data_IF_549686385372
#
_entry.id   IF_549686385372
#
_cell.length_a   1.000
_cell.length_b   1.000
_cell.length_c   1.000
_cell.angle_alpha   90.00
_cell.angle_beta   90.00
_cell.angle_gamma   90.00
#
_symmetry.space_group_name_H-M   'P 1'
#
loop_
_entity.id
_entity.type
_entity.pdbx_description
1 polymer ?
#
# COMPACT_ATOMS: atom_id res chain seq x y z
N UNK A 1 -37.81 34.49 -1.53
CA UNK A 1 -36.07 34.43 -1.20
C UNK A 1 -35.12 34.42 -2.90
N UNK A 2 -34.72 35.36 -2.61
CA UNK A 2 -33.62 35.69 -3.53
C UNK A 2 -32.41 35.20 -4.36
N UNK A 3 -32.50 34.82 -5.69
CA UNK A 3 -31.54 34.21 -6.70
C UNK A 3 -30.28 34.61 -6.47
N UNK A 4 -30.19 35.56 -5.97
CA UNK A 4 -28.73 35.82 -5.76
C UNK A 4 -27.52 35.43 -4.04
N UNK A 5 -28.29 35.04 -3.04
CA UNK A 5 -28.23 33.90 -2.24
C UNK A 5 -27.26 32.68 -2.43
N UNK A 6 -28.35 32.27 -3.53
CA UNK A 6 -27.76 30.72 -3.84
C UNK A 6 -26.88 30.78 -4.08
N UNK A 7 -26.49 31.81 -5.64
CA UNK A 7 -24.86 32.23 -6.17
C UNK A 7 -24.24 32.26 -5.41
N UNK A 8 -24.21 33.14 -4.40
CA UNK A 8 -23.19 33.32 -3.12
C UNK A 8 -22.67 32.34 -2.22
N UNK A 9 -23.74 31.47 -2.02
CA UNK A 9 -23.85 29.92 -1.22
C UNK A 9 -22.90 29.21 -1.83
N UNK A 10 -23.09 29.23 -3.80
CA UNK A 10 -22.09 28.73 -4.30
C UNK A 10 -21.01 28.50 -5.03
N UNK A 11 -20.73 29.91 -4.36
CA UNK A 11 -19.40 30.66 -4.93
C UNK A 11 -18.73 30.72 -3.44
N UNK A 12 -19.26 30.41 -2.24
CA UNK A 12 -18.68 30.16 -0.87
C UNK A 12 -18.01 28.75 -1.07
N UNK A 13 -19.17 27.88 -1.32
CA UNK A 13 -18.63 26.38 -1.50
C UNK A 13 -17.73 26.16 -2.74
N UNK A 14 -17.88 26.63 -3.62
CA UNK A 14 -16.71 26.67 -4.52
C UNK A 14 -15.00 27.26 -4.44
N UNK A 15 -15.02 27.90 -3.40
CA UNK A 15 -13.69 28.37 -2.90
C UNK A 15 -13.29 27.65 -1.81
N UNK A 16 -13.85 27.58 -1.16
CA UNK A 16 -13.67 26.00 -0.27
C UNK A 16 -12.61 24.73 -1.04
N UNK A 17 -12.76 24.98 -1.80
CA UNK A 17 -12.57 23.39 -3.19
C UNK A 17 -11.35 23.55 -3.75
N UNK A 18 -10.86 24.63 -3.01
CA UNK A 18 -9.32 25.51 -4.22
C UNK A 18 -8.16 25.09 -3.38
N UNK A 19 -8.59 25.04 -2.11
CA UNK A 19 -6.90 24.45 -0.86
C UNK A 19 -6.33 23.51 -0.99
N UNK A 20 -5.69 23.08 -2.06
CA UNK A 20 -4.75 22.34 -2.30
C UNK A 20 -3.35 22.79 -1.28
N UNK A 21 -3.88 22.92 -0.07
CA UNK A 21 -3.14 23.35 1.09
C UNK A 21 -1.86 22.13 1.38
N UNK A 22 -0.68 23.02 0.60
CA UNK A 22 0.76 22.33 1.09
C UNK A 22 0.55 23.21 2.64
N UNK A 23 0.27 22.07 3.47
CA UNK A 23 0.11 21.84 4.81
C UNK A 23 1.35 22.47 5.27
N UNK A 24 1.67 23.32 6.20
CA UNK A 24 3.20 23.74 6.23
C UNK A 24 3.37 22.82 7.35
N UNK A 25 4.51 23.26 8.00
CA UNK A 25 5.40 22.35 8.88
C UNK A 25 4.10 22.38 10.22
N UNK A 26 3.62 21.34 10.66
CA UNK A 26 3.04 21.51 11.91
C UNK A 26 3.65 21.96 13.34
N UNK A 27 2.60 22.98 13.89
CA UNK A 27 3.45 23.36 15.14
C UNK A 27 4.27 24.37 14.71
N UNK A 28 4.51 24.73 13.42
CA UNK A 28 5.21 25.68 13.12
C UNK A 28 3.92 27.39 13.33
N UNK A 29 4.67 28.22 14.23
CA UNK A 29 3.68 29.22 14.80
C UNK A 29 4.03 30.48 13.74
N UNK A 30 5.23 30.91 13.56
CA UNK A 30 5.38 31.97 12.28
C UNK A 30 5.53 31.99 11.03
N UNK A 31 5.49 30.33 10.31
CA UNK A 31 5.41 29.82 9.38
C UNK A 31 5.94 30.09 8.42
N UNK A 32 7.23 29.92 8.83
CA UNK A 32 9.00 29.76 8.31
C UNK A 32 9.28 28.68 7.56
N UNK A 33 8.31 27.53 7.78
CA UNK A 33 8.90 26.82 7.17
C UNK A 33 10.01 25.68 7.90
N UNK A 34 10.50 26.09 8.77
CA UNK A 34 11.24 25.51 9.80
C UNK A 34 10.65 25.55 11.33
N UNK A 35 10.36 24.03 11.87
CA UNK A 35 9.88 23.93 13.25
C UNK A 35 11.49 23.99 14.36
N UNK A 36 11.32 25.12 14.82
CA UNK A 36 12.47 25.27 16.03
C UNK A 36 12.24 24.45 17.31
N UNK A 37 12.96 24.53 18.22
CA UNK A 37 12.81 24.23 19.20
C UNK A 37 11.36 24.85 20.62
N UNK A 38 11.84 26.42 20.65
CA UNK A 38 10.63 26.94 20.98
C UNK A 38 9.38 26.77 20.72
N UNK A 39 8.99 26.45 19.42
CA UNK A 39 7.71 26.50 18.87
C UNK A 39 7.55 24.62 19.20
N UNK A 40 7.92 24.28 19.31
CA UNK A 40 7.97 22.23 19.43
C UNK A 40 7.64 22.79 21.01
N UNK A 41 8.38 23.20 21.43
CA UNK A 41 8.33 23.41 22.97
C UNK A 41 6.98 24.00 23.70
N UNK A 42 6.78 25.07 22.81
CA UNK A 42 5.29 25.37 23.70
C UNK A 42 3.98 24.98 23.15
N UNK A 43 4.25 24.01 22.05
CA UNK A 43 3.12 23.22 21.54
C UNK A 43 3.20 22.41 22.33
N UNK A 44 3.83 21.80 22.97
CA UNK A 44 3.44 20.73 23.93
C UNK A 44 3.52 21.32 25.33
N UNK A 45 3.42 22.16 25.50
CA UNK A 45 3.47 22.44 27.03
C UNK A 45 1.82 23.14 26.76
N UNK A 46 1.33 24.03 25.52
CA UNK A 46 -0.04 24.63 25.29
C UNK A 46 -0.85 23.02 25.63
N UNK A 47 -0.24 21.93 24.92
CA UNK A 47 -1.26 20.55 24.89
C UNK A 47 -1.04 20.11 26.66
N UNK A 48 -0.40 19.93 26.90
CA UNK A 48 -0.12 19.42 28.41
C UNK A 48 -1.56 20.62 28.89
N UNK A 49 -1.42 21.91 29.12
CA UNK A 49 -1.99 22.79 29.82
C UNK A 49 -3.62 22.69 29.72
N UNK A 50 -3.56 22.38 28.18
CA UNK A 50 -5.12 22.15 27.54
C UNK A 50 -5.92 20.96 28.37
N UNK A 51 -5.01 19.88 28.37
CA UNK A 51 -5.51 18.47 28.77
C UNK A 51 -5.10 18.43 30.22
N UNK A 52 -4.76 18.89 31.30
CA UNK A 52 -4.41 18.85 32.41
C UNK A 52 -4.82 19.78 33.35
N UNK A 53 -4.81 20.82 33.19
CA UNK A 53 -4.68 22.33 33.89
C UNK A 53 -5.75 23.19 33.87
N UNK A 54 -6.52 23.24 32.81
CA UNK A 54 -7.87 23.95 32.19
C UNK A 54 -7.53 24.88 31.56
N UNK A 55 -6.23 25.33 30.85
CA UNK A 55 -5.80 26.34 29.82
C UNK A 55 -6.67 26.24 29.16
N UNK A 56 -6.65 28.02 29.22
CA UNK A 56 -7.94 28.42 27.77
C UNK A 56 -7.15 28.41 26.22
N UNK A 57 -5.85 28.54 26.19
CA UNK A 57 -5.19 28.49 24.97
C UNK A 57 -5.44 27.08 24.05
N UNK A 58 -5.76 27.73 22.56
CA UNK A 58 -5.53 27.12 21.50
C UNK A 58 -4.68 25.49 21.52
N UNK A 59 -5.03 24.34 22.17
CA UNK A 59 -3.73 23.52 21.44
C UNK A 59 -3.82 22.81 20.42
N UNK A 60 -2.56 22.44 20.27
CA UNK A 60 -2.76 21.81 19.00
C UNK A 60 -2.93 20.15 18.75
N UNK A 61 -3.46 19.87 17.56
CA UNK A 61 -4.09 18.64 17.76
C UNK A 61 -2.93 17.02 18.10
N UNK A 62 -3.56 16.25 18.82
CA UNK A 62 -2.81 15.16 19.28
C UNK A 62 -1.62 14.72 18.07
N UNK A 63 -2.80 14.70 16.95
CA UNK A 63 -1.92 14.60 15.41
C UNK A 63 -1.09 15.16 15.00
N UNK A 64 -1.22 16.74 14.80
CA UNK A 64 -0.07 17.82 14.39
C UNK A 64 0.97 17.69 15.66
N UNK A 65 1.24 17.25 17.04
CA UNK A 65 1.93 17.38 17.99
C UNK A 65 2.65 16.41 17.73
N UNK A 66 2.55 15.08 17.27
CA UNK A 66 3.21 13.75 16.73
C UNK A 66 3.67 14.11 15.59
N UNK A 67 3.31 14.23 14.45
CA UNK A 67 3.99 15.15 13.31
C UNK A 67 5.42 15.78 13.59
N UNK A 68 4.87 16.81 14.08
CA UNK A 68 5.97 18.08 14.65
C UNK A 68 7.26 17.22 15.29
N UNK A 69 6.81 16.68 16.19
CA UNK A 69 7.94 15.58 16.80
C UNK A 69 8.50 14.87 15.89
N UNK A 70 8.01 14.07 15.26
CA UNK A 70 8.60 13.17 14.30
C UNK A 70 9.27 14.18 13.23
N UNK A 71 9.09 14.87 12.90
CA UNK A 71 9.94 16.70 12.06
C UNK A 71 11.04 16.86 12.42
N UNK A 72 10.55 17.31 13.54
CA UNK A 72 11.62 18.16 14.73
C UNK A 72 12.98 17.14 14.62
N UNK A 73 12.72 15.67 14.97
CA UNK A 73 13.78 14.61 15.39
C UNK A 73 14.25 14.34 13.78
N UNK A 74 13.66 13.83 13.27
CA UNK A 74 13.65 13.32 11.86
C UNK A 74 14.32 13.75 10.52
N UNK A 75 13.74 14.89 10.38
CA UNK A 75 13.81 15.68 9.50
C UNK A 75 14.13 17.36 9.70
N UNK A 76 15.18 17.45 10.80
CA UNK A 76 15.75 18.88 11.14
C UNK A 76 14.80 19.74 11.19
N UNK A 77 13.57 19.27 11.62
CA UNK A 77 12.34 20.35 11.83
C UNK A 77 12.26 20.85 10.73
N UNK A 78 12.30 20.31 8.86
CA UNK A 78 12.04 20.54 7.84
C UNK A 78 11.08 20.02 7.32
N UNK A 79 10.02 20.71 6.08
CA UNK A 79 9.94 19.37 4.94
C UNK A 79 10.60 18.60 4.33
N UNK A 80 10.44 17.67 3.93
CA UNK A 80 11.38 16.62 3.11
C UNK A 80 11.08 16.44 2.13
N UNK A 81 12.33 16.57 0.95
CA UNK A 81 12.09 16.90 -0.35
C UNK A 81 12.42 15.18 -0.40
N UNK A 82 11.90 14.68 -1.81
CA UNK A 82 11.96 13.17 -1.83
C UNK A 82 11.83 13.61 -3.75
N UNK A 83 12.94 12.72 -4.45
CA UNK A 83 12.88 12.05 -6.04
C UNK A 83 12.59 10.87 -5.89
N UNK A 84 11.71 10.46 -6.10
CA UNK A 84 10.97 9.39 -6.79
C UNK A 84 11.78 8.54 -8.42
N UNK A 85 11.68 7.01 -8.90
CA UNK A 85 12.86 6.85 -9.82
C UNK A 85 12.22 7.30 -10.94
N UNK A 86 11.23 7.98 -11.17
CA UNK A 86 10.62 7.97 -12.27
C UNK A 86 10.76 10.03 -12.99
N UNK A 87 11.88 10.23 -11.53
CA UNK A 87 12.30 12.00 -11.65
C UNK A 87 11.09 12.38 -10.92
N UNK A 88 10.29 12.46 -10.35
CA UNK A 88 9.16 13.32 -9.90
C UNK A 88 9.86 13.64 -8.64
N UNK A 89 9.60 14.83 -8.02
CA UNK A 89 9.99 15.29 -6.93
C UNK A 89 8.47 15.82 -6.23
N UNK A 90 8.19 15.55 -4.70
CA UNK A 90 7.43 15.43 -4.08
C UNK A 90 7.83 15.79 -2.59
N UNK A 91 7.27 16.81 -2.37
CA UNK A 91 7.91 17.60 -0.58
C UNK A 91 6.62 17.04 0.15
N UNK A 92 7.04 16.69 1.17
CA UNK A 92 6.07 16.05 2.39
C UNK A 92 6.56 17.24 3.86
N UNK A 93 5.48 17.57 3.86
CA UNK A 93 5.18 18.65 5.36
C UNK A 93 4.71 17.69 6.50
N UNK A 94 4.48 16.26 5.83
CA UNK A 94 4.06 15.41 7.38
C UNK A 94 4.37 14.20 6.65
N UNK A 95 4.97 13.42 8.01
CA UNK A 95 5.24 11.98 8.06
C UNK A 95 4.08 10.60 7.07
N UNK A 96 4.94 9.70 6.59
CA UNK A 96 3.88 9.06 5.87
C UNK A 96 3.27 8.00 6.70
N UNK A 97 1.81 7.79 6.86
CA UNK A 97 1.44 6.67 7.91
C UNK A 97 0.75 5.75 7.65
N UNK A 98 0.22 5.56 6.04
CA UNK A 98 -0.68 4.18 6.10
C UNK A 98 -0.64 4.75 4.26
N UNK A 99 0.50 3.49 4.25
CA UNK A 99 0.62 3.69 2.65
C UNK A 99 0.37 2.33 2.30
N UNK A 100 -0.33 2.74 0.73
CA UNK A 100 -1.17 1.53 -0.26
C UNK A 100 0.71 1.14 -1.03
N UNK A 101 0.90 -0.22 -0.90
CA UNK A 101 1.99 -1.05 -2.33
C UNK A 101 0.92 -1.41 -3.17
N UNK A 102 1.17 -1.23 -4.48
CA UNK A 102 0.71 -2.20 -5.82
C UNK A 102 2.05 -3.20 -6.14
N UNK A 103 3.25 -2.80 -5.47
CA UNK A 103 4.36 -3.75 -6.21
C UNK A 103 5.33 -4.24 -4.61
N UNK A 104 5.08 -5.47 -4.94
CA UNK A 104 6.41 -6.03 -4.11
C UNK A 104 7.58 -5.81 -3.74
N UNK A 105 8.35 -5.67 -4.79
CA UNK A 105 9.76 -5.22 -4.64
C UNK A 105 9.94 -4.06 -3.94
N UNK A 106 9.12 -3.17 -3.34
CA UNK A 106 9.06 -1.77 -2.55
C UNK A 106 8.85 -2.07 -1.61
N UNK A 107 7.81 -3.23 -0.99
CA UNK A 107 7.73 -3.94 0.34
C UNK A 107 9.01 -4.70 0.58
N UNK A 108 9.13 -5.25 -0.12
CA UNK A 108 10.96 -5.87 0.35
C UNK A 108 11.58 -4.67 0.86
N UNK A 109 12.08 -3.62 0.15
CA UNK A 109 12.83 -2.90 0.31
C UNK A 109 12.40 -1.82 1.34
N UNK A 110 11.09 -1.95 1.88
CA UNK A 110 11.03 -0.81 3.13
C UNK A 110 10.83 -1.80 4.04
N UNK A 111 10.48 -3.09 4.23
CA UNK A 111 10.45 -4.20 5.07
C UNK A 111 11.89 -4.04 5.68
N UNK A 112 13.40 -3.99 4.43
CA UNK A 112 14.57 -4.63 4.63
C UNK A 112 15.00 -2.61 5.48
N UNK A 113 14.51 -1.58 5.05
CA UNK A 113 14.76 -0.64 5.64
C UNK A 113 14.91 -0.43 7.29
N UNK A 114 13.22 -1.46 7.65
CA UNK A 114 13.23 -1.31 8.96
C UNK A 114 11.66 -0.25 9.03
N UNK A 115 10.77 -0.52 8.00
CA UNK A 115 9.77 0.51 8.18
C UNK A 115 8.57 -0.59 8.71
N UNK A 116 8.23 -0.07 9.64
CA UNK A 116 6.98 -0.67 10.41
C UNK A 116 5.80 -1.48 9.18
N UNK A 117 4.92 -2.59 9.95
CA UNK A 117 4.24 -3.73 9.02
C UNK A 117 2.95 -2.53 9.62
N UNK A 118 2.83 -2.12 10.62
CA UNK A 118 1.39 -1.16 10.75
C UNK A 118 1.58 0.09 10.04
N UNK A 119 2.21 0.48 9.05
CA UNK A 119 2.01 1.72 7.59
C UNK A 119 1.85 0.93 7.13
N UNK A 120 1.85 0.01 6.53
CA UNK A 120 1.44 -0.68 5.26
C UNK A 120 0.26 -0.76 5.74
N UNK A 121 -0.97 -0.31 4.96
CA UNK A 121 -2.46 -0.31 5.12
C UNK A 121 -3.34 -1.39 3.72
N UNK A 122 -2.76 -1.59 2.58
CA UNK A 122 -2.48 -2.34 1.49
C UNK A 122 -1.65 -2.99 1.25
N UNK A 123 -1.50 -3.67 0.19
CA UNK A 123 -0.77 -4.90 -0.68
C UNK A 123 -1.40 -5.37 -1.86
N UNK A 124 -0.24 -5.61 -2.88
CA UNK A 124 -0.83 -6.03 -3.86
C UNK A 124 -0.81 -7.83 -3.46
N UNK A 125 -1.83 -8.34 -4.34
CA UNK A 125 -1.99 -9.82 -4.51
C UNK A 125 -1.13 -10.55 -4.04
N UNK A 126 -0.09 -9.98 -5.15
CA UNK A 126 1.24 -11.08 -5.10
C UNK A 126 1.84 -11.54 -3.70
N UNK A 127 1.76 -10.31 -2.33
CA UNK A 127 2.03 -10.43 -1.13
C UNK A 127 1.12 -11.31 -0.44
N UNK A 128 0.10 -11.31 -0.60
CA UNK A 128 -0.76 -12.01 -0.03
C UNK A 128 -0.87 -13.56 -0.52
N UNK A 129 -0.58 -14.02 -1.79
CA UNK A 129 -0.33 -15.42 -2.13
C UNK A 129 1.34 -15.88 -1.72
N UNK A 130 1.96 -15.10 -1.01
CA UNK A 130 2.94 -15.70 -0.58
C UNK A 130 2.97 -15.51 1.00
N UNK A 131 1.90 -16.48 2.05
CA UNK A 131 2.46 -15.86 3.43
C UNK A 131 3.50 -16.73 3.99
N UNK A 132 4.06 -17.95 3.28
CA UNK A 132 5.43 -18.01 4.09
C UNK A 132 6.53 -16.89 3.92
N UNK A 133 6.53 -16.02 3.14
CA UNK A 133 7.21 -14.77 2.78
C UNK A 133 6.93 -13.56 3.58
N UNK A 134 5.58 -13.59 3.06
CA UNK A 134 4.97 -12.41 3.83
C UNK A 134 3.70 -12.57 5.28
N UNK A 135 4.46 -12.94 6.54
CA UNK A 135 3.48 -13.35 7.43
C UNK A 135 2.60 -12.41 7.78
N UNK A 136 3.49 -11.19 7.96
CA UNK A 136 2.99 -9.93 8.74
C UNK A 136 1.63 -9.31 7.69
N UNK A 137 1.56 -9.93 6.72
CA UNK A 137 1.09 -8.87 5.60
C UNK A 137 -0.57 -9.95 5.41
N UNK A 138 -0.90 -10.77 6.02
CA UNK A 138 -2.09 -11.78 5.77
C UNK A 138 -3.04 -11.00 6.22
N UNK A 139 -3.22 -9.94 7.18
CA UNK A 139 -4.42 -9.72 7.27
C UNK A 139 -4.30 -7.74 6.69
N UNK A 140 -3.82 -7.61 5.91
CA UNK A 140 -3.71 -6.43 4.89
C UNK A 140 -4.43 -6.22 4.00
N UNK A 141 -5.36 -5.19 3.69
CA UNK A 141 -6.10 -4.95 2.58
C UNK A 141 -5.36 -5.71 0.68
N UNK A 142 -6.15 -6.35 0.59
CA UNK A 142 -5.83 -6.82 -0.98
C UNK A 142 -6.24 -5.60 -2.17
N UNK A 143 -5.39 -5.03 -2.49
CA UNK A 143 -5.34 -3.93 -3.74
C UNK A 143 -5.16 -4.28 -4.84
N UNK A 144 -5.09 -5.99 -5.23
CA UNK A 144 -5.61 -6.37 -6.83
C UNK A 144 -4.08 -6.60 -7.28
N UNK A 145 -3.77 -5.87 -8.74
CA UNK A 145 -2.49 -5.73 -9.25
C UNK A 145 -2.64 -4.56 -10.08
N UNK A 146 -1.00 -4.13 -10.71
CA UNK A 146 -0.70 -3.14 -11.09
C UNK A 146 -1.50 -3.37 -12.31
N UNK A 147 -2.11 -4.66 -12.70
CA UNK A 147 -2.82 -4.88 -14.25
C UNK A 147 -4.04 -4.91 -13.87
N UNK A 148 -4.69 -5.33 -12.56
CA UNK A 148 -5.92 -5.14 -12.21
C UNK A 148 -6.30 -4.80 -11.02
N UNK A 149 -6.33 -3.39 -10.53
CA UNK A 149 -6.07 -2.52 -9.27
C UNK A 149 -7.47 -2.77 -8.62
N UNK A 150 -7.86 -2.91 -7.44
CA UNK A 150 -9.32 -2.75 -6.69
C UNK A 150 -9.08 -1.41 -6.21
N UNK A 151 -9.96 -0.72 -7.34
CA UNK A 151 -9.97 0.88 -6.74
C UNK A 151 -11.01 1.06 -5.47
N UNK A 152 -12.19 0.33 -5.17
CA UNK A 152 -12.72 0.70 -4.09
C UNK A 152 -12.16 0.33 -2.75
N UNK A 153 -11.46 -0.99 -2.94
CA UNK A 153 -10.64 -1.43 -2.21
C UNK A 153 -9.42 -0.08 -1.81
N UNK A 154 -8.59 -0.08 -2.96
CA UNK A 154 -7.44 1.20 -2.65
C UNK A 154 -8.56 2.52 -1.80
N UNK A 155 -9.17 3.03 -2.46
CA UNK A 155 -10.27 4.51 -1.45
C UNK A 155 -10.57 3.80 -0.47
N UNK A 156 -11.25 2.91 -0.32
CA UNK A 156 -11.59 1.96 1.42
C UNK A 156 -10.49 2.61 2.60
N UNK A 157 -9.23 2.41 2.00
CA UNK A 157 -8.70 2.09 3.20
C UNK A 157 -7.91 4.04 3.53
N UNK A 158 -8.11 4.84 2.96
CA UNK A 158 -7.64 6.05 3.02
C UNK A 158 -6.49 5.97 2.48
N UNK A 159 -5.20 5.89 1.99
CA UNK A 159 -3.88 5.62 1.69
C UNK A 159 -3.35 7.27 2.30
N UNK A 160 -2.13 7.68 2.73
CA UNK A 160 -2.18 8.98 2.54
C UNK A 160 -0.68 9.21 1.44
N UNK A 161 -0.25 7.55 1.29
CA UNK A 161 0.46 7.21 0.25
C UNK A 161 0.30 6.29 -1.02
N UNK A 162 0.61 6.29 -1.73
CA UNK A 162 0.50 4.98 -2.94
C UNK A 162 2.17 5.07 -3.53
N UNK A 163 2.56 3.96 -3.84
CA UNK A 163 4.13 2.75 -3.73
C UNK A 163 3.48 2.77 -5.63
N UNK A 164 4.00 2.90 -6.51
CA UNK A 164 3.70 2.26 -7.97
C UNK A 164 5.14 1.77 -8.52
N UNK A 165 5.13 1.41 -9.73
CA UNK A 165 6.66 1.29 -10.40
C UNK A 165 7.09 2.44 -11.48
N UNK A 166 7.77 2.93 -11.16
CA UNK A 166 8.52 3.71 -11.86
C UNK A 166 8.60 3.60 -14.09
N UNK A 167 9.59 2.52 -14.34
CA UNK A 167 9.40 2.21 -14.90
C UNK A 167 8.57 0.54 -15.84
N UNK A 168 8.40 -0.02 -14.98
CA UNK A 168 7.24 -1.26 -15.15
C UNK A 168 5.83 -0.84 -15.30
N UNK A 169 5.12 -0.88 -16.73
CA UNK A 169 3.96 -0.92 -16.82
C UNK A 169 3.18 0.68 -16.65
N UNK A 170 4.05 1.35 -17.14
CA UNK A 170 3.48 3.09 -16.22
C UNK A 170 2.59 3.72 -17.09
N UNK A 171 1.72 2.87 -18.27
CA UNK A 171 0.25 3.39 -18.48
C UNK A 171 -0.85 2.88 -17.68
N UNK A 172 -0.39 1.78 -16.58
CA UNK A 172 -1.66 1.35 -16.16
C UNK A 172 -1.19 2.09 -14.37
N UNK A 173 0.22 2.02 -14.40
CA UNK A 173 0.52 2.86 -13.08
C UNK A 173 -0.05 4.93 -12.97
N UNK A 174 -0.06 5.25 -14.33
CA UNK A 174 -0.89 6.27 -14.56
C UNK A 174 -1.97 6.36 -14.63
N UNK A 175 -2.56 5.37 -14.55
CA UNK A 175 -4.28 5.22 -15.04
C UNK A 175 -4.99 4.19 -12.81
N UNK A 176 -3.82 4.40 -12.59
CA UNK A 176 -4.13 4.25 -11.08
C UNK A 176 -4.01 5.47 -10.41
N UNK A 177 -3.12 5.96 -10.35
CA UNK A 177 -2.62 7.71 -10.14
C UNK A 177 -3.74 8.27 -10.58
N UNK A 178 -3.88 8.50 -11.95
CA UNK A 178 -5.51 9.41 -12.39
C UNK A 178 -6.67 8.79 -11.72
N UNK A 179 -6.70 8.01 -11.21
CA UNK A 179 -8.14 7.44 -10.53
C UNK A 179 -7.91 7.63 -8.76
N UNK A 180 -7.24 7.52 -8.18
CA UNK A 180 -7.30 7.29 -6.59
C UNK A 180 -6.45 8.72 -6.50
N UNK A 181 -6.42 9.99 -7.05
CA UNK A 181 -6.03 11.47 -7.11
C UNK A 181 -7.36 12.14 -7.40
N UNK A 182 -8.18 11.06 -8.70
CA UNK A 182 -9.45 11.96 -8.76
C UNK A 182 -10.54 11.70 -7.56
N UNK A 183 -10.58 10.70 -6.48
CA UNK A 183 -10.99 10.15 -4.95
C UNK A 183 -10.54 11.24 -4.31
N UNK A 184 -9.06 11.02 -4.32
CA UNK A 184 -8.70 11.67 -2.82
C UNK A 184 -7.63 12.75 -3.46
N UNK A 185 -7.71 13.90 -3.59
CA UNK A 185 -6.48 14.55 -4.19
C UNK A 185 -4.95 15.08 -3.16
N UNK A 186 -5.51 14.45 -1.86
CA UNK A 186 -4.60 14.67 -0.86
C UNK A 186 -3.62 12.84 -0.87
N UNK A 187 -3.65 12.14 -1.53
CA UNK A 187 -3.48 10.87 -2.02
C UNK A 187 -1.34 10.95 -2.34
N UNK A 188 -0.57 11.27 -1.93
CA UNK A 188 0.97 10.99 -2.86
C UNK A 188 1.21 10.14 -3.15
N UNK A 189 1.79 10.39 -4.70
CA UNK A 189 2.15 8.98 -5.28
C UNK A 189 4.02 9.22 -5.52
N UNK A 190 4.25 7.73 -5.53
CA UNK A 190 5.44 7.48 -5.35
C UNK A 190 5.75 6.26 -6.24
N UNK A 191 7.00 6.56 -7.17
CA UNK A 191 7.40 5.29 -8.11
C UNK A 191 8.59 4.88 -7.67
N UNK A 192 9.42 4.15 -8.02
CA UNK A 192 10.21 3.36 -7.48
C UNK A 192 10.46 1.87 -8.26
N UNK A 193 11.44 1.19 -8.49
CA UNK A 193 11.53 0.07 -9.64
C UNK A 193 11.68 -0.79 -8.66
N UNK A 194 13.05 -0.50 -7.64
CA UNK A 194 13.15 -1.45 -6.59
C UNK A 194 13.86 -2.92 -6.67
N UNK A 195 13.53 -3.49 -8.30
CA UNK A 195 14.24 -4.57 -8.30
C UNK A 195 15.18 -4.02 -9.55
N UNK A 196 15.51 -3.09 -9.48
CA UNK A 196 17.06 -2.14 -10.30
C UNK A 196 18.30 -2.46 -8.90
N UNK A 197 19.07 -3.16 -9.60
CA UNK A 197 20.16 -3.07 -8.20
C UNK A 197 21.12 -1.96 -8.19
N UNK A 198 21.05 -1.16 -10.08
CA UNK A 198 21.51 0.08 -9.67
C UNK A 198 21.23 1.15 -9.18
N UNK A 199 19.43 1.38 -9.10
CA UNK A 199 19.03 2.73 -8.50
C UNK A 199 18.63 2.12 -6.81
N UNK A 200 18.30 0.51 -6.41
CA UNK A 200 17.95 0.46 -5.34
C UNK A 200 18.45 1.26 -3.96
N UNK A 201 19.73 1.08 -3.74
CA UNK A 201 20.61 1.74 -2.87
C UNK A 201 20.46 3.69 -2.55
N UNK A 202 19.58 4.42 -3.65
CA UNK A 202 19.34 5.25 -3.60
C UNK A 202 17.96 5.63 -3.35
N UNK A 203 17.12 4.49 -4.34
CA UNK A 203 15.66 4.56 -3.39
C UNK A 203 15.18 4.14 -2.09
N UNK A 204 16.21 3.22 -1.62
CA UNK A 204 16.12 2.87 -0.14
C UNK A 204 16.25 4.31 0.86
N UNK A 205 17.55 5.11 0.26
CA UNK A 205 17.47 6.14 1.27
C UNK A 205 16.40 7.30 0.93
N UNK A 206 16.22 7.18 -0.29
CA UNK A 206 14.67 8.08 0.04
C UNK A 206 13.69 7.78 0.88
N UNK A 207 13.42 6.52 0.40
CA UNK A 207 12.40 5.66 1.47
C UNK A 207 12.65 5.98 2.69
N UNK A 208 13.53 5.68 3.48
CA UNK A 208 13.88 5.43 4.41
C UNK A 208 13.73 7.28 5.02
N UNK A 209 14.46 8.11 4.55
CA UNK A 209 14.25 9.68 4.94
C UNK A 209 12.35 9.71 4.81
N UNK A 210 11.60 9.11 3.88
CA UNK A 210 10.33 9.62 4.69
C UNK A 210 9.48 8.63 5.79
N UNK A 211 10.33 7.87 6.11
CA UNK A 211 9.61 6.57 7.07
C UNK A 211 10.41 7.22 8.15
N UNK A 212 10.96 8.29 8.51
CA UNK A 212 12.16 8.75 9.43
C UNK A 212 13.43 7.44 9.99
N UNK A 213 13.37 6.67 9.16
CA UNK A 213 14.74 5.66 9.23
C UNK A 213 15.45 6.45 8.92
N UNK A 214 16.38 7.19 9.30
CA UNK A 214 17.95 7.94 8.76
C UNK A 214 18.90 6.32 9.23
N UNK A 215 19.51 6.28 8.25
CA UNK A 215 21.07 5.36 8.27
C UNK A 215 21.86 6.23 10.04
N UNK A 216 22.01 5.21 10.66
CA UNK A 216 23.22 6.12 11.89
C UNK A 216 24.87 6.34 11.01
N UNK A 217 25.25 7.25 10.85
CA UNK A 217 26.59 7.43 10.47
C UNK A 217 27.19 6.43 10.83
N UNK A 218 28.48 5.78 10.37
CA UNK A 218 28.96 4.82 11.15
C UNK A 218 29.42 5.20 12.44
N UNK A 219 29.22 3.94 13.71
CA UNK A 219 29.78 4.08 14.85
C UNK A 219 30.94 2.97 15.05
N UNK A 220 31.54 4.46 15.51
CA UNK A 220 32.81 4.17 16.14
C UNK A 220 32.71 3.03 16.84
N UNK A 221 33.64 1.72 17.27
CA UNK A 221 32.90 0.31 18.26
C UNK A 221 33.35 0.98 19.44
N UNK A 222 32.42 1.18 20.28
CA UNK A 222 31.55 0.89 21.98
C UNK A 222 31.24 -0.03 21.79
N UNK A 223 31.31 -0.98 22.64
CA UNK A 223 30.40 -1.88 23.21
C UNK A 223 29.87 -1.57 23.96
N UNK A 224 28.72 -1.41 24.65
CA UNK A 224 28.12 -1.81 25.98
C UNK A 224 26.75 -2.26 25.83
N UNK A 225 26.29 -3.84 25.92
CA UNK A 225 25.95 -5.25 25.09
C UNK A 225 24.59 -4.65 25.31
N UNK A 226 23.73 -4.71 24.10
CA UNK A 226 22.76 -5.42 23.71
C UNK A 226 22.75 -6.20 22.29
N UNK A 227 21.96 -7.55 21.91
CA UNK A 227 22.36 -8.78 21.11
C UNK A 227 22.28 -7.70 19.54
N UNK A 228 22.97 -8.34 18.90
CA UNK A 228 23.59 -7.78 17.62
C UNK A 228 22.28 -8.68 16.73
N UNK A 229 21.56 -8.59 16.19
CA UNK A 229 20.66 -9.52 15.14
C UNK A 229 21.57 -9.90 13.77
N UNK A 230 22.21 -10.58 13.74
CA UNK A 230 23.25 -10.60 12.44
C UNK A 230 22.90 -10.08 10.73
N UNK A 231 23.68 -8.80 10.45
CA UNK A 231 23.58 -9.28 8.99
C UNK A 231 24.37 -10.06 8.44
N UNK A 232 23.68 -11.58 8.21
CA UNK A 232 24.39 -12.30 7.14
C UNK A 232 23.88 -12.25 6.05
N UNK A 233 24.95 -12.21 4.87
CA UNK A 233 24.85 -11.78 3.54
C UNK A 233 24.30 -12.49 3.04
N UNK A 234 23.10 -12.57 2.06
CA UNK A 234 22.78 -12.97 0.82
C UNK A 234 23.28 -12.72 -0.43
N UNK A 235 23.48 -13.69 -0.56
CA UNK A 235 24.32 -14.11 -2.32
C UNK A 235 22.74 -13.76 -3.13
N UNK A 236 23.23 -12.38 -4.03
CA UNK A 236 21.92 -12.72 -4.83
C UNK A 236 22.15 -13.90 -5.96
N UNK A 237 21.27 -14.58 -5.42
CA UNK A 237 21.25 -15.80 -7.19
C UNK A 237 20.09 -15.52 -8.21
N UNK A 238 20.36 -14.60 -8.82
CA UNK A 238 19.47 -14.31 -9.83
C UNK A 238 18.82 -15.71 -10.62
N UNK A 239 17.63 -15.41 -10.77
CA UNK A 239 16.65 -16.48 -11.37
C UNK A 239 15.74 -15.60 -12.39
N UNK A 240 16.64 -15.78 -13.36
CA UNK A 240 16.26 -15.39 -14.64
C UNK A 240 14.97 -16.64 -14.74
N UNK A 241 14.07 -16.26 -14.84
CA UNK A 241 12.92 -17.11 -15.67
C UNK A 241 12.10 -16.66 -16.83
N UNK A 242 13.16 -17.03 -17.90
CA UNK A 242 12.89 -17.02 -19.46
C UNK A 242 11.81 -18.30 -19.27
N UNK A 243 10.62 -17.88 -20.45
CA UNK A 243 9.68 -18.70 -21.33
C UNK A 243 8.85 -19.20 -20.26
N UNK A 244 7.14 -18.60 -20.71
CA UNK A 244 6.38 -19.46 -21.47
C UNK A 244 5.67 -19.28 -22.63
N UNK A 245 6.12 -19.80 -23.69
CA UNK A 245 5.98 -19.62 -24.85
C UNK A 245 5.44 -20.92 -25.09
N UNK A 246 4.31 -21.34 -25.57
CA UNK A 246 3.98 -22.65 -26.27
C UNK A 246 3.73 -22.51 -27.47
N UNK A 247 4.78 -22.90 -28.46
CA UNK A 247 4.33 -23.52 -29.65
C UNK A 247 5.10 -25.04 -29.98
N UNK A 248 3.59 -25.73 -30.50
CA UNK A 248 4.21 -26.40 -31.12
C UNK A 248 4.63 -27.57 -31.22
N UNK A 249 4.52 -28.92 -31.35
CA UNK A 249 5.74 -29.73 -31.59
C UNK A 249 5.41 -30.13 -32.99
N UNK A 250 6.36 -30.33 -34.07
CA UNK A 250 6.25 -30.86 -34.37
C UNK A 250 7.73 -31.93 -34.59
N UNK A 251 7.59 -33.59 -34.80
CA UNK A 251 8.29 -34.39 -34.40
C UNK A 251 9.64 -34.63 -35.01
N UNK A 252 10.59 -35.15 -34.46
CA UNK A 252 11.44 -36.11 -35.19
C UNK A 252 12.10 -37.02 -34.36
N UNK A 253 12.35 -38.51 -34.57
CA UNK A 253 12.88 -39.40 -33.79
C UNK A 253 14.55 -39.34 -33.71
N UNK A 254 14.93 -40.24 -32.61
CA UNK A 254 16.13 -40.44 -32.40
C UNK A 254 15.42 -41.72 -31.35
N UNK A 255 16.49 -42.96 -32.18
CA UNK A 255 16.68 -44.36 -31.63
C UNK A 255 17.51 -44.12 -30.10
N UNK A 256 16.81 -45.04 -29.15
CA UNK A 256 17.20 -45.70 -28.29
C UNK A 256 18.34 -47.38 -28.60
N UNK A 257 19.32 -47.57 -28.14
CA UNK A 257 19.09 -49.33 -29.14
C UNK A 257 19.06 -50.01 -27.70
N UNK A 258 18.09 -51.09 -27.69
CA UNK A 258 18.42 -52.25 -27.05
C UNK A 258 18.91 -52.53 -25.75
N UNK A 259 17.69 -53.20 -24.98
CA UNK A 259 18.21 -54.76 -24.61
C UNK A 259 16.73 -55.49 -24.00
N UNK A 260 17.05 -56.59 -24.44
CA UNK A 260 16.65 -57.99 -23.53
C UNK A 260 14.66 -58.02 -24.63
N UNK A 261 14.80 -59.27 -25.02
CA UNK A 261 13.67 -59.70 -25.07
C UNK A 261 13.09 -60.75 -24.46
N UNK A 262 11.69 -61.05 -24.14
CA UNK A 262 10.60 -61.11 -23.66
C UNK A 262 9.80 -61.88 -24.63
N UNK A 263 9.53 -63.28 -24.19
CA UNK A 263 8.80 -64.21 -25.24
C UNK A 263 6.86 -63.55 -24.68
N UNK A 264 6.00 -63.41 -25.85
CA UNK A 264 4.76 -63.46 -25.86
C UNK A 264 3.92 -64.74 -24.87
N UNK A 265 2.73 -64.15 -24.21
CA UNK A 265 2.19 -64.95 -24.02
C UNK A 265 0.45 -64.06 -24.14
N UNK A 266 -0.26 -64.41 -24.86
CA UNK A 266 -1.75 -63.96 -25.52
C UNK A 266 -2.80 -64.61 -24.37
N UNK A 267 -3.32 -63.99 -23.43
CA UNK A 267 -5.30 -64.27 -23.31
C UNK A 267 -5.56 -62.89 -21.99
N UNK A 268 -6.60 -62.31 -21.90
CA UNK A 268 -7.59 -62.56 -22.91
C UNK A 268 -8.62 -61.50 -22.13
N UNK A 269 -9.35 -60.83 -23.06
CA UNK A 269 -10.57 -59.79 -22.31
C UNK A 269 -11.82 -60.78 -21.66
N UNK A 270 -12.71 -60.18 -20.65
CA UNK A 270 -13.84 -59.91 -20.66
C UNK A 270 -14.45 -59.23 -20.83
N UNK A 271 -15.73 -58.73 -21.59
CA UNK A 271 -16.37 -57.30 -21.70
C UNK A 271 -17.53 -57.58 -20.69
N UNK A 272 -18.29 -56.38 -20.65
CA UNK A 272 -19.74 -55.88 -20.50
C UNK A 272 -20.15 -56.12 -19.13
N UNK A 273 -21.29 -55.45 -18.56
CA UNK A 273 -22.39 -54.19 -19.16
C UNK A 273 -23.05 -52.94 -17.87
N UNK A 274 -22.86 -52.12 -18.48
CA UNK A 274 -24.64 -51.63 -19.16
C UNK A 274 -25.50 -52.03 -18.05
N UNK A 275 -25.95 -50.99 -17.62
CA UNK A 275 -27.53 -50.65 -17.41
C UNK A 275 -28.14 -49.64 -16.29
N UNK A 276 -27.93 -47.98 -16.76
CA UNK A 276 -29.40 -47.45 -17.36
C UNK A 276 -30.30 -47.48 -16.15
N UNK A 277 -31.45 -45.89 -16.44
CA UNK A 277 -32.09 -45.44 -15.86
C UNK A 277 -32.10 -45.27 -14.18
N UNK A 278 -33.15 -44.04 -13.78
CA UNK A 278 -34.45 -43.70 -14.52
C UNK A 278 -34.72 -42.13 -13.56
N UNK A 279 -35.05 -40.87 -14.62
CA UNK A 279 -35.55 -39.90 -14.43
C UNK A 279 -36.68 -39.90 -13.26
N UNK A 280 -37.01 -38.43 -12.64
CA UNK A 280 -38.06 -37.95 -12.33
C UNK A 280 -38.06 -36.61 -11.33
N UNK A 281 -38.13 -35.69 -11.27
CA UNK A 281 -39.49 -34.80 -11.15
C UNK A 281 -40.24 -34.82 -9.66
N UNK A 282 -40.03 -33.50 -8.93
CA UNK A 282 -41.35 -32.89 -8.97
C UNK A 282 -40.89 -31.93 -8.13
N UNK A 283 -42.15 -30.93 -8.55
CA UNK A 283 -42.71 -29.82 -7.80
C UNK A 283 -41.51 -28.78 -6.97
N UNK A 284 -41.60 -27.28 -6.94
CA UNK A 284 -42.60 -26.23 -6.90
C UNK A 284 -42.94 -26.55 -5.01
N UNK A 285 -42.86 -24.99 -5.13
CA UNK A 285 -44.18 -24.69 -3.92
C UNK A 285 -43.59 -23.08 -3.47
N UNK A 286 -44.21 -22.25 -3.82
CA UNK A 286 -44.29 -20.18 -3.85
C UNK A 286 -45.08 -19.73 -3.16
N UNK A 287 -44.77 -18.57 -2.03
CA UNK A 287 -45.22 -17.49 -1.85
C UNK A 287 -45.89 -17.31 -0.11
N UNK A 288 -45.53 -16.52 0.62
CA UNK A 288 -46.57 -15.96 0.98
C UNK A 288 -46.25 -14.53 1.44
N UNK A 289 -47.23 -13.61 1.31
CA UNK A 289 -47.27 -12.70 1.25
C UNK A 289 -47.77 -11.54 2.50
N UNK A 290 -47.24 -10.28 2.23
CA UNK A 290 -47.67 -9.26 3.08
C UNK A 290 -49.11 -9.06 3.54
N UNK A 291 -49.59 -8.36 4.55
CA UNK A 291 -50.77 -7.69 5.28
C UNK A 291 -50.59 -7.36 6.31
N UNK A 292 -50.35 -6.40 6.91
CA UNK A 292 -51.12 -4.85 6.59
C UNK A 292 -52.18 -4.63 7.93
N UNK A 293 -52.17 -3.13 8.16
CA UNK A 293 -53.02 -2.48 9.03
C UNK A 293 -52.34 -2.80 11.08
N UNK A 294 -51.91 -1.27 11.78
CA UNK A 294 -52.60 -0.24 11.63
C UNK A 294 -52.97 0.18 12.77
N UNK A 295 -52.35 1.47 13.95
CA UNK A 295 -53.53 2.47 13.63
C UNK A 295 -52.58 3.76 14.58
N UNK A 296 -52.19 5.06 14.10
CA UNK A 296 -52.72 6.17 14.54
C UNK A 296 -52.12 7.02 15.91
N UNK A 297 -51.48 7.86 16.13
CA UNK A 297 -51.27 9.09 16.92
C UNK A 297 -52.78 9.79 17.00
N UNK A 298 -52.75 10.40 18.01
CA UNK A 298 -53.52 11.66 18.42
C UNK A 298 -53.55 11.87 20.01
N UNK A 299 -53.17 13.26 20.18
CA UNK A 299 -53.11 14.16 21.34
C UNK A 299 -51.84 13.73 22.49
#
# INVERSE_FOLDING_TARGET
>A
MRPVTRRLLLLACSLCLLAGMAQGVPCDRDGDDTLTAPELATAILDSLDARFMGGTVEAPSPVDLRDAAFIYEHWDGRTLTITDSSGRTTTLSRPLRRIALFNSDTLEMLRSIGVEPDRIVGVSKYVLEDPVFYPEYQGTANLGSTWAPDYEQAASIRPDAVFLYATLSESSCADIEKTLRSIDPGIRFFRFDSYRPATYAEEARSSGSSSGKKRRPGGSSRSTGTSPVAWQGWSMRSRLRTGCRSTWRAGTTTRVPGKARATTRRSSLPAAGTSSARTRSSTRWSTLRRSSAGTRTSS
#
